data_IF_889057528458
#
_entry.id   IF_889057528458
#
_cell.length_a   1.000
_cell.length_b   1.000
_cell.length_c   1.000
_cell.angle_alpha   90.00
_cell.angle_beta   90.00
_cell.angle_gamma   90.00
#
_symmetry.space_group_name_H-M   'P 1'
#
loop_
_entity.id
_entity.type
_entity.pdbx_description
1 polymer ?
#
# COMPACT_ATOMS: atom_id res chain seq x y z
N UNK A 1 11.08 6.40 39.25
CA UNK A 1 10.41 5.78 37.81
C UNK A 1 11.23 6.55 36.28
N UNK A 2 11.59 7.93 36.91
CA UNK A 2 12.08 8.75 35.77
C UNK A 2 13.40 8.45 35.47
N UNK A 3 14.33 7.48 36.22
CA UNK A 3 15.77 7.28 35.86
C UNK A 3 15.43 5.85 35.16
N UNK A 4 14.73 5.22 34.96
CA UNK A 4 15.02 3.86 33.93
C UNK A 4 14.10 4.00 32.73
N UNK A 5 13.37 5.03 32.30
CA UNK A 5 14.03 5.54 30.72
C UNK A 5 14.92 6.60 29.86
N UNK A 6 15.48 6.55 31.01
CA UNK A 6 16.78 7.22 29.69
C UNK A 6 18.32 6.05 29.82
N UNK A 7 17.83 5.12 29.72
CA UNK A 7 19.00 3.78 29.19
C UNK A 7 18.04 3.05 28.62
N UNK A 8 17.20 2.87 27.70
CA UNK A 8 16.72 2.40 26.51
C UNK A 8 17.36 3.50 25.16
N UNK A 9 18.72 2.90 25.04
CA UNK A 9 19.74 3.46 23.68
C UNK A 9 18.49 3.03 22.72
N UNK A 10 18.09 4.46 22.19
CA UNK A 10 17.79 4.37 20.75
C UNK A 10 18.24 3.44 19.97
N UNK A 11 17.68 2.38 19.65
CA UNK A 11 18.34 1.57 19.09
C UNK A 11 18.09 1.72 17.45
N UNK A 12 19.08 2.50 16.85
CA UNK A 12 19.45 2.73 15.40
C UNK A 12 18.91 1.65 14.56
N UNK A 13 17.99 1.39 14.07
CA UNK A 13 17.67 0.76 13.46
C UNK A 13 18.76 -0.40 12.18
N UNK A 14 19.85 -0.97 12.49
CA UNK A 14 20.62 -0.88 11.13
C UNK A 14 19.84 -1.37 10.07
N UNK A 15 19.66 -1.46 8.54
CA UNK A 15 19.26 -1.88 7.83
C UNK A 15 20.53 -2.25 6.84
N UNK A 16 20.48 -3.85 6.73
CA UNK A 16 21.27 -4.46 5.54
C UNK A 16 21.05 -4.08 4.30
N UNK A 17 21.70 -3.20 3.04
CA UNK A 17 20.87 -2.87 2.29
C UNK A 17 22.10 -3.41 0.74
N UNK A 18 22.06 -3.98 -0.21
CA UNK A 18 22.67 -4.86 -1.36
C UNK A 18 21.76 -3.79 -2.49
N UNK A 19 22.82 -3.91 -3.51
CA UNK A 19 21.88 -4.55 -5.23
C UNK A 19 22.56 -5.10 -5.97
N UNK A 20 22.03 -6.19 -6.73
CA UNK A 20 22.56 -7.05 -7.35
C UNK A 20 22.55 -6.55 -8.86
N UNK A 21 23.73 -6.91 -9.50
CA UNK A 21 24.27 -7.20 -10.95
C UNK A 21 23.46 -6.62 -11.89
N UNK A 22 22.00 -7.60 -12.04
CA UNK A 22 20.92 -7.22 -12.27
C UNK A 22 19.76 -5.97 -12.29
N UNK A 23 19.98 -5.11 -11.00
CA UNK A 23 19.57 -3.68 -10.52
C UNK A 23 18.75 -4.12 -9.41
N UNK A 24 18.22 -5.55 -8.81
CA UNK A 24 17.47 -5.68 -7.79
C UNK A 24 18.00 -5.53 -7.07
N UNK A 25 17.45 -4.72 -6.27
CA UNK A 25 17.59 -4.22 -4.72
C UNK A 25 16.85 -5.30 -3.39
N UNK A 26 17.76 -5.15 -2.47
CA UNK A 26 17.91 -5.74 -1.38
C UNK A 26 17.76 -4.84 -0.36
N UNK A 27 17.00 -5.21 1.22
CA UNK A 27 16.72 -4.28 2.13
C UNK A 27 16.32 -5.04 3.30
N UNK A 28 17.21 -5.58 3.91
CA UNK A 28 16.77 -6.33 5.14
C UNK A 28 17.13 -6.23 6.91
N UNK A 29 15.73 -6.33 7.58
CA UNK A 29 16.35 -5.67 8.91
C UNK A 29 16.55 -7.04 9.85
N UNK A 30 17.74 -7.23 10.40
CA UNK A 30 18.35 -7.90 11.66
C UNK A 30 16.93 -8.05 12.83
N UNK A 31 16.67 -9.07 13.09
CA UNK A 31 16.19 -9.26 14.33
C UNK A 31 16.42 -11.22 14.96
N UNK A 32 15.87 -11.13 15.89
CA UNK A 32 16.51 -12.61 16.69
C UNK A 32 15.28 -13.24 16.81
N UNK A 33 13.86 -13.04 16.12
CA UNK A 33 12.87 -14.09 15.98
C UNK A 33 13.20 -15.17 14.93
N UNK A 34 13.03 -15.99 15.17
CA UNK A 34 13.29 -17.15 14.26
C UNK A 34 11.84 -17.12 13.21
N UNK A 35 11.15 -16.23 13.21
CA UNK A 35 10.07 -15.76 11.77
C UNK A 35 10.46 -15.10 10.99
N UNK A 36 11.26 -15.26 9.77
CA UNK A 36 11.44 -14.05 9.03
C UNK A 36 10.19 -13.57 7.87
N UNK A 37 9.92 -12.57 7.91
CA UNK A 37 8.91 -12.09 7.16
C UNK A 37 9.91 -11.53 5.83
N UNK A 38 9.80 -11.97 4.36
CA UNK A 38 10.79 -11.79 3.23
C UNK A 38 9.39 -11.77 2.07
N UNK A 39 9.60 -11.07 0.89
CA UNK A 39 8.88 -10.91 0.18
C UNK A 39 9.75 -9.92 -1.21
N UNK A 40 9.13 -10.12 -2.05
CA UNK A 40 9.11 -9.10 -3.18
C UNK A 40 8.08 -7.75 -3.36
N UNK A 41 8.31 -6.65 -3.92
CA UNK A 41 8.00 -5.34 -3.43
C UNK A 41 8.05 -4.92 -4.83
N UNK A 42 6.71 -4.95 -6.09
CA UNK A 42 7.20 -4.48 -6.94
C UNK A 42 6.79 -3.01 -7.47
N UNK A 43 7.59 -2.08 -7.97
CA UNK A 43 6.40 -0.64 -8.48
C UNK A 43 6.19 -1.09 -9.70
N UNK A 44 4.54 -1.49 -9.32
CA UNK A 44 3.52 -1.94 -10.69
C UNK A 44 2.38 -1.70 -9.50
N UNK A 45 1.38 -1.23 -9.87
CA UNK A 45 0.18 -1.00 -9.31
C UNK A 45 -0.93 -1.05 -10.13
N UNK A 46 -2.04 -0.28 -10.19
CA UNK A 46 -3.20 0.02 -11.07
C UNK A 46 -3.11 1.69 -11.30
N UNK A 47 -2.14 1.82 -10.79
CA UNK A 47 -1.37 3.57 -11.53
C UNK A 47 -1.08 3.38 -12.61
N UNK A 48 -0.01 2.23 -13.07
CA UNK A 48 0.50 1.95 -14.10
C UNK A 48 0.08 1.28 -15.23
N UNK A 49 -1.19 1.00 -15.30
CA UNK A 49 -2.02 0.36 -15.96
C UNK A 49 -2.74 1.73 -16.99
N UNK A 50 -2.85 0.89 -18.53
CA UNK A 50 -3.37 1.71 -19.45
C UNK A 50 -4.74 1.95 -19.32
N UNK A 51 -5.12 3.51 -19.07
CA UNK A 51 -6.51 3.61 -18.99
C UNK A 51 -7.34 3.12 -20.47
N UNK A 52 -8.41 3.12 -19.95
CA UNK A 52 -9.27 2.24 -21.04
C UNK A 52 -8.81 0.48 -21.77
N UNK A 53 -7.75 0.31 -21.73
CA UNK A 53 -7.33 -1.30 -21.75
C UNK A 53 -6.74 -2.03 -20.76
N UNK A 54 -6.24 -2.27 -19.62
CA UNK A 54 -5.61 -2.26 -18.63
C UNK A 54 -6.02 -2.42 -17.42
N UNK A 55 -7.99 -1.86 -17.06
CA UNK A 55 -8.35 -1.55 -16.27
C UNK A 55 -8.66 -2.93 -14.91
N UNK A 56 -7.78 -3.24 -14.13
CA UNK A 56 -7.47 -4.30 -13.14
C UNK A 56 -6.44 -5.18 -13.13
N UNK A 57 -5.35 -4.73 -14.50
CA UNK A 57 -4.38 -5.56 -15.26
C UNK A 57 -3.44 -6.05 -13.67
N UNK A 58 -3.37 -4.81 -12.70
CA UNK A 58 -2.41 -5.68 -12.06
C UNK A 58 -2.96 -6.26 -10.87
N UNK A 59 -4.25 -6.45 -10.37
CA UNK A 59 -4.29 -7.00 -9.52
C UNK A 59 -4.64 -8.56 -10.38
N UNK A 60 -5.49 -8.68 -11.60
CA UNK A 60 -5.41 -9.94 -12.23
C UNK A 60 -4.13 -10.44 -12.53
N UNK A 61 -2.93 -9.78 -12.52
CA UNK A 61 -1.64 -10.13 -12.94
C UNK A 61 -0.95 -11.12 -11.27
N UNK A 62 -1.33 -10.68 -10.30
CA UNK A 62 -1.12 -10.93 -8.37
C UNK A 62 -1.98 -12.41 -8.89
N UNK A 63 -3.56 -12.50 -9.07
CA UNK A 63 -4.36 -13.76 -8.87
C UNK A 63 -3.47 -14.91 -9.60
N UNK A 64 -2.77 -14.45 -10.84
CA UNK A 64 -2.69 -15.45 -11.97
C UNK A 64 -1.56 -15.73 -11.62
N UNK A 65 -0.34 -14.69 -11.18
CA UNK A 65 0.80 -15.24 -10.76
C UNK A 65 1.02 -16.51 -9.85
N UNK A 66 0.30 -17.15 -9.43
CA UNK A 66 0.39 -18.70 -8.56
C UNK A 66 -0.32 -19.52 -9.42
N UNK A 67 -0.42 -19.26 -10.53
CA UNK A 67 -1.29 -20.43 -11.22
C UNK A 67 -0.67 -21.47 -12.00
N UNK A 68 0.39 -20.89 -12.24
CA UNK A 68 2.11 -21.70 -12.60
C UNK A 68 3.37 -20.86 -13.31
N UNK A 69 4.74 -21.64 -13.25
CA UNK A 69 5.89 -20.93 -13.80
C UNK A 69 6.09 -22.24 -14.83
N UNK A 70 7.42 -21.58 -15.05
CA UNK A 70 8.14 -22.76 -16.09
C UNK A 70 8.40 -24.37 -15.31
N UNK A 71 8.66 -23.97 -14.14
CA UNK A 71 9.44 -24.64 -12.70
C UNK A 71 7.99 -25.48 -12.04
N UNK A 72 7.13 -25.20 -11.95
CA UNK A 72 5.84 -25.58 -10.93
C UNK A 72 4.40 -25.10 -11.42
N UNK A 73 3.46 -26.19 -11.33
CA UNK A 73 2.39 -26.21 -11.28
C UNK A 73 1.65 -25.53 -10.27
N UNK A 74 0.03 -24.40 -10.24
CA UNK A 74 -0.31 -24.15 -8.92
C UNK A 74 -0.47 -24.86 -7.46
N UNK A 75 -0.50 -25.82 -7.90
CA UNK A 75 -0.91 -27.01 -6.72
C UNK A 75 0.64 -26.58 -6.01
N UNK A 76 1.56 -27.20 -6.95
CA UNK A 76 3.28 -27.33 -6.58
C UNK A 76 3.35 -25.88 -5.58
N UNK A 77 3.12 -24.82 -6.32
CA UNK A 77 3.58 -23.29 -5.77
C UNK A 77 2.44 -23.19 -4.27
N UNK A 78 1.12 -23.63 -4.29
CA UNK A 78 0.54 -23.16 -3.12
C UNK A 78 1.05 -24.22 -1.90
N UNK A 79 1.42 -25.83 -2.33
CA UNK A 79 1.67 -26.08 -0.73
C UNK A 79 3.36 -26.15 -0.92
N UNK A 80 4.04 -25.37 -1.44
CA UNK A 80 5.53 -25.55 -1.56
C UNK A 80 6.06 -24.75 0.04
N UNK A 81 5.34 -23.80 0.42
CA UNK A 81 5.50 -22.77 1.92
C UNK A 81 4.99 -24.11 2.90
N UNK A 82 3.71 -24.19 2.67
CA UNK A 82 2.55 -24.73 3.74
C UNK A 82 3.26 -26.03 4.06
N UNK A 83 3.71 -26.49 3.23
CA UNK A 83 4.47 -28.20 3.91
C UNK A 83 5.70 -28.00 4.83
N UNK A 84 5.85 -26.91 4.88
CA UNK A 84 7.17 -26.41 6.08
C UNK A 84 6.10 -25.82 7.09
N UNK A 85 5.13 -25.09 7.35
CA UNK A 85 4.56 -24.29 7.80
C UNK A 85 4.56 -22.50 7.75
N UNK A 86 5.33 -22.61 6.53
CA UNK A 86 5.18 -21.35 5.41
C UNK A 86 3.83 -20.89 5.27
N UNK A 87 3.72 -19.47 5.56
CA UNK A 87 2.30 -18.94 5.30
C UNK A 87 2.81 -18.25 3.65
N UNK A 88 2.43 -17.80 2.61
CA UNK A 88 2.43 -17.00 1.09
C UNK A 88 1.13 -16.69 1.27
N UNK A 89 1.50 -15.01 0.49
CA UNK A 89 0.14 -13.95 0.33
C UNK A 89 0.56 -12.94 -0.88
N UNK A 90 -0.21 -12.28 -1.35
CA UNK A 90 0.06 -11.37 -1.74
C UNK A 90 -0.84 -10.06 -1.64
N UNK A 91 -1.15 -8.69 -2.60
CA UNK A 91 -1.81 -7.27 -2.39
C UNK A 91 -1.21 -6.87 -3.27
N UNK A 92 -2.37 -6.25 -4.42
CA UNK A 92 -2.01 -5.16 -4.98
C UNK A 92 -2.41 -3.62 -4.22
N UNK A 93 -1.55 -2.63 -4.46
CA UNK A 93 -1.96 -1.27 -4.42
C UNK A 93 -2.04 -0.45 -5.60
N UNK A 94 -2.33 0.91 -5.23
CA UNK A 94 -2.34 1.72 -6.46
C UNK A 94 -0.81 1.50 -6.87
N UNK A 95 0.43 1.39 -6.47
CA UNK A 95 1.66 2.14 -6.86
C UNK A 95 2.79 1.15 -6.69
N UNK A 96 2.49 -0.45 -6.06
CA UNK A 96 3.12 -1.45 -5.73
C UNK A 96 2.13 -2.73 -5.71
N UNK A 97 2.56 -4.32 -5.86
CA UNK A 97 2.12 -5.10 -5.88
C UNK A 97 3.48 -5.73 -5.34
N UNK A 98 2.76 -6.68 -4.02
CA UNK A 98 4.01 -7.13 -3.10
C UNK A 98 3.43 -8.83 -2.68
N UNK A 99 4.37 -9.68 -3.30
CA UNK A 99 4.67 -10.98 -2.98
C UNK A 99 5.29 -11.58 -1.70
N UNK A 100 4.78 -12.15 -0.44
CA UNK A 100 5.20 -12.10 0.76
C UNK A 100 5.42 -13.63 1.03
N UNK A 101 6.01 -13.71 2.16
CA UNK A 101 5.73 -14.74 2.88
C UNK A 101 6.35 -15.16 4.06
N UNK A 102 5.57 -15.86 5.39
CA UNK A 102 6.56 -15.71 6.70
C UNK A 102 6.84 -17.35 6.68
N UNK A 103 7.82 -17.07 7.34
CA UNK A 103 8.67 -18.57 7.39
C UNK A 103 9.77 -18.94 8.64
N UNK A 104 9.37 -19.89 9.12
CA UNK A 104 11.03 -20.11 10.04
C UNK A 104 12.34 -19.86 9.56
N UNK A 105 12.78 -19.38 10.07
CA UNK A 105 14.57 -18.87 9.31
C UNK A 105 15.44 -20.39 8.60
N UNK A 106 14.99 -21.41 9.31
CA UNK A 106 15.53 -22.43 8.55
C UNK A 106 15.36 -22.83 7.02
N UNK A 107 13.62 -22.24 6.55
CA UNK A 107 13.25 -22.73 5.02
C UNK A 107 13.52 -21.32 4.47
N UNK A 108 14.38 -20.62 4.84
CA UNK A 108 14.50 -18.77 3.85
C UNK A 108 14.60 -19.21 2.26
N UNK A 109 15.73 -20.15 1.92
CA UNK A 109 15.56 -20.52 1.07
C UNK A 109 15.27 -21.07 0.12
N UNK A 110 13.91 -21.59 0.95
CA UNK A 110 12.94 -22.12 0.06
C UNK A 110 11.75 -20.72 -0.33
N UNK A 111 11.84 -20.05 0.32
CA UNK A 111 11.18 -19.05 -0.04
C UNK A 111 11.59 -18.20 -0.85
N UNK A 112 12.68 -17.45 -0.27
CA UNK A 112 13.69 -17.00 -1.99
C UNK A 112 13.16 -17.52 -3.55
N UNK A 113 13.43 -19.31 -3.48
CA UNK A 113 13.03 -19.36 -4.33
C UNK A 113 11.90 -19.96 -5.00
N UNK A 114 10.80 -20.18 -3.94
CA UNK A 114 9.43 -20.08 -4.60
C UNK A 114 9.08 -18.50 -5.35
N UNK A 115 9.14 -17.19 -4.13
CA UNK A 115 9.10 -16.16 -4.44
C UNK A 115 9.91 -15.45 -5.71
N UNK A 116 10.92 -15.81 -5.69
CA UNK A 116 11.64 -15.15 -7.20
C UNK A 116 10.90 -16.16 -8.26
N UNK A 117 10.62 -17.68 -8.35
CA UNK A 117 10.39 -18.49 -9.69
C UNK A 117 8.75 -17.53 -9.87
N UNK A 118 7.93 -17.76 -8.88
CA UNK A 118 6.66 -16.89 -9.28
C UNK A 118 6.98 -15.35 -9.55
N UNK A 119 7.26 -14.73 -9.15
CA UNK A 119 7.35 -13.31 -9.65
C UNK A 119 7.64 -12.97 -11.34
N UNK A 120 9.00 -13.75 -11.55
CA UNK A 120 9.79 -13.41 -12.36
C UNK A 120 9.56 -14.46 -13.90
N UNK A 121 9.01 -15.72 -13.09
CA UNK A 121 8.74 -17.11 -14.35
C UNK A 121 6.99 -17.36 -14.77
N UNK A 122 5.84 -16.41 -14.32
CA UNK A 122 5.11 -17.21 -14.02
C UNK A 122 4.73 -17.29 -15.58
N UNK A 123 4.09 -18.09 -16.46
CA UNK A 123 3.22 -18.02 -17.37
C UNK A 123 1.95 -18.11 -18.00
N UNK A 124 1.57 -17.70 -16.37
CA UNK A 124 -0.33 -17.13 -16.87
C UNK A 124 -1.07 -18.25 -17.75
N UNK A 125 -0.66 -19.41 -17.65
CA UNK A 125 -1.65 -20.26 -18.37
C UNK A 125 -3.19 -19.73 -18.59
N UNK A 126 -3.37 -19.67 -19.72
CA UNK A 126 -5.03 -19.16 -20.40
C UNK A 126 -5.89 -20.45 -19.19
N UNK A 127 -5.88 -21.51 -19.62
CA UNK A 127 -6.90 -22.47 -18.88
C UNK A 127 -6.73 -22.11 -17.60
N UNK A 128 -6.31 -21.65 -16.77
CA UNK A 128 -6.19 -21.00 -15.03
C UNK A 128 -6.70 -19.59 -15.39
N UNK A 129 -6.05 -18.73 -16.50
CA UNK A 129 -6.35 -17.64 -16.09
C UNK A 129 -8.43 -17.80 -16.55
N UNK A 130 -9.03 -18.62 -17.66
CA UNK A 130 -10.46 -18.80 -17.53
C UNK A 130 -11.13 -19.11 -16.33
N UNK A 131 -10.40 -19.86 -15.67
CA UNK A 131 -11.35 -20.13 -14.34
C UNK A 131 -10.88 -18.97 -12.72
N UNK A 132 -9.98 -18.09 -12.97
CA UNK A 132 -9.50 -17.39 -12.31
C UNK A 132 -10.47 -16.59 -12.39
N UNK A 133 -10.79 -15.47 -13.44
CA UNK A 133 -11.03 -14.22 -14.10
C UNK A 133 -12.37 -14.28 -13.09
N UNK A 134 -13.08 -15.57 -13.23
CA UNK A 134 -14.72 -15.82 -12.47
C UNK A 134 -14.36 -15.72 -11.19
N UNK A 135 -13.35 -15.84 -10.26
CA UNK A 135 -13.39 -15.80 -9.20
C UNK A 135 -13.09 -13.94 -8.63
N UNK A 136 -12.20 -13.32 -9.64
CA UNK A 136 -12.26 -11.68 -9.65
C UNK A 136 -13.53 -11.55 -9.60
N UNK A 137 -14.38 -11.79 -10.76
CA UNK A 137 -15.92 -11.16 -11.15
C UNK A 137 -16.40 -11.64 -9.96
N UNK A 138 -16.75 -13.05 -9.53
CA UNK A 138 -17.23 -12.79 -7.90
C UNK A 138 -16.78 -11.54 -6.55
N UNK A 139 -15.81 -11.79 -6.53
CA UNK A 139 -14.75 -10.89 -5.64
C UNK A 139 -15.41 -9.13 -6.02
N UNK A 140 -15.49 -8.44 -7.54
CA UNK A 140 -16.22 -7.85 -7.67
C UNK A 140 -17.37 -7.62 -7.44
N UNK A 141 -18.10 -8.86 -7.62
CA UNK A 141 -19.27 -8.28 -7.27
C UNK A 141 -20.16 -8.14 -5.58
N UNK A 142 -18.99 -8.99 -4.61
CA UNK A 142 -18.82 -9.20 -3.36
C UNK A 142 -18.48 -8.04 -2.88
N UNK A 143 -17.56 -7.29 -3.65
CA UNK A 143 -17.25 -5.66 -3.21
C UNK A 143 -18.15 -4.85 -3.39
N UNK A 144 -19.19 -4.78 -4.63
CA UNK A 144 -20.09 -4.42 -5.03
C UNK A 144 -21.90 -4.36 -4.12
N UNK A 145 -21.30 -5.57 -3.83
CA UNK A 145 -22.23 -5.49 -3.13
C UNK A 145 -22.16 -5.10 -1.21
N UNK A 146 -21.38 -5.03 -0.93
CA UNK A 146 -20.43 -4.36 0.37
C UNK A 146 -20.50 -2.39 0.37
N UNK A 147 -21.57 -1.99 0.71
CA UNK A 147 -21.55 -0.13 0.62
C UNK A 147 -20.62 0.09 1.51
N UNK A 148 -20.14 -0.46 2.63
CA UNK A 148 -19.36 0.02 3.81
C UNK A 148 -17.47 -0.09 2.69
N UNK A 149 -17.34 -0.69 2.01
CA UNK A 149 -15.99 -1.05 1.36
C UNK A 149 -16.21 -0.42 0.33
N UNK A 150 -17.13 -0.56 -0.77
CA UNK A 150 -17.80 0.36 -1.95
C UNK A 150 -17.49 1.98 -1.80
N UNK A 151 -17.58 2.35 -0.78
CA UNK A 151 -17.65 3.64 -0.19
C UNK A 151 -16.58 4.57 -0.36
N UNK A 152 -15.15 3.63 0.05
CA UNK A 152 -13.96 3.85 -0.29
C UNK A 152 -13.67 4.27 -1.55
N UNK A 153 -13.43 2.83 -2.35
CA UNK A 153 -13.02 2.93 -4.14
C UNK A 153 -13.87 4.39 -4.79
N UNK A 154 -15.22 4.10 -4.97
CA UNK A 154 -16.25 5.22 -5.06
C UNK A 154 -15.65 6.78 -5.23
N UNK A 155 -15.52 7.07 -3.62
CA UNK A 155 -14.98 7.91 -3.25
C UNK A 155 -13.12 8.41 -3.30
N UNK A 156 -12.73 7.57 -3.89
CA UNK A 156 -10.92 7.66 -4.24
C UNK A 156 -11.17 8.28 -6.05
N UNK A 157 -12.00 7.58 -6.35
CA UNK A 157 -12.39 7.63 -7.56
C UNK A 157 -12.75 9.18 -8.17
N UNK A 158 -13.79 9.51 -7.17
CA UNK A 158 -13.96 10.77 -7.59
C UNK A 158 -12.88 11.77 -6.94
N UNK A 159 -12.41 11.62 -6.00
CA UNK A 159 -11.01 12.71 -5.40
C UNK A 159 -10.29 12.51 -6.74
N UNK A 160 -9.89 11.45 -7.78
CA UNK A 160 -8.68 11.53 -8.89
C UNK A 160 -9.43 11.46 -10.32
N UNK A 161 -10.84 11.55 -10.23
CA UNK A 161 -11.45 12.01 -11.41
C UNK A 161 -10.18 12.33 -12.65
N UNK A 162 -10.03 11.26 -13.43
CA UNK A 162 -9.35 11.41 -14.72
C UNK A 162 -8.02 11.37 -15.04
N UNK A 163 -7.88 10.78 -13.29
CA UNK A 163 -6.70 10.81 -13.54
C UNK A 163 -6.06 9.08 -13.03
N UNK A 164 -4.63 8.25 -13.15
CA UNK A 164 -4.76 6.81 -12.75
C UNK A 164 -4.91 6.37 -11.47
N UNK A 165 -4.73 7.14 -10.70
CA UNK A 165 -5.10 7.26 -8.98
C UNK A 165 -6.66 6.72 -8.90
N UNK A 166 -7.74 7.48 -9.79
CA UNK A 166 -9.42 7.31 -10.20
C UNK A 166 -10.30 6.24 -10.74
N UNK A 167 -9.43 4.67 -10.64
CA UNK A 167 -10.34 3.66 -10.43
C UNK A 167 -10.39 2.85 -10.00
N UNK A 168 -10.32 1.72 -10.30
CA UNK A 168 -10.77 0.29 -8.72
C UNK A 168 -9.64 -0.44 -9.44
N UNK A 169 -9.61 -0.74 -7.89
CA UNK A 169 -8.36 -1.82 -8.01
C UNK A 169 -8.61 -3.38 -8.60
N UNK A 170 -9.69 -3.46 -8.53
CA UNK A 170 -10.51 -4.85 -9.39
C UNK A 170 -10.58 -4.52 -10.55
N UNK A 171 -10.39 -3.68 -11.37
CA UNK A 171 -11.11 -3.46 -12.60
C UNK A 171 -12.87 -4.03 -12.80
N UNK A 172 -13.05 -3.59 -13.83
CA UNK A 172 -14.54 -4.52 -14.32
C UNK A 172 -14.46 -5.65 -14.69
N UNK A 173 -15.41 -6.39 -14.55
CA UNK A 173 -16.12 -7.88 -14.94
C UNK A 173 -16.12 -8.10 -16.69
N UNK A 174 -16.04 -6.86 -17.16
CA UNK A 174 -16.44 -6.68 -18.71
C UNK A 174 -14.75 -7.14 -19.41
N UNK A 175 -14.12 -5.94 -18.88
CA UNK A 175 -12.15 -6.00 -19.10
C UNK A 175 -11.86 -7.50 -18.76
N UNK A 176 -12.14 -7.78 -17.46
CA UNK A 176 -11.38 -8.87 -17.27
C UNK A 176 -11.21 -10.19 -17.92
N UNK A 177 -12.95 -10.30 -18.42
CA UNK A 177 -13.00 -11.29 -19.43
C UNK A 177 -12.34 -11.26 -20.58
N UNK A 178 -12.06 -10.14 -21.35
CA UNK A 178 -10.67 -10.08 -22.33
C UNK A 178 -9.63 -10.40 -22.24
N UNK A 179 -8.95 -10.70 -20.83
CA UNK A 179 -7.45 -10.96 -20.37
C UNK A 179 -7.32 -12.24 -20.94
N UNK A 180 -5.83 -12.28 -21.43
CA UNK A 180 -5.35 -13.20 -21.92
C UNK A 180 -4.07 -13.41 -21.49
N UNK A 181 -3.41 -14.74 -21.64
CA UNK A 181 -2.06 -15.13 -21.07
C UNK A 181 -0.99 -13.65 -21.81
N UNK A 182 -1.14 -13.64 -23.15
CA UNK A 182 -0.47 -12.53 -23.79
C UNK A 182 -0.36 -11.20 -23.01
N UNK A 183 -1.76 -10.80 -22.70
CA UNK A 183 -2.03 -9.34 -22.08
C UNK A 183 -1.22 -9.52 -20.54
N UNK A 184 -1.16 -10.51 -19.76
CA UNK A 184 -0.76 -10.36 -18.30
C UNK A 184 0.83 -10.50 -18.72
N UNK A 185 1.59 -11.45 -19.60
CA UNK A 185 3.11 -11.43 -19.96
C UNK A 185 3.42 -9.94 -20.64
N UNK A 186 2.37 -9.26 -21.37
CA UNK A 186 2.53 -7.85 -21.72
C UNK A 186 3.10 -6.93 -20.91
N UNK A 187 2.27 -6.72 -19.36
CA UNK A 187 2.08 -6.04 -18.55
C UNK A 187 3.42 -6.65 -17.55
N UNK A 188 3.58 -7.66 -17.29
CA UNK A 188 4.58 -8.61 -16.47
C UNK A 188 5.72 -8.29 -16.88
N UNK A 189 6.08 -8.32 -18.42
CA UNK A 189 7.40 -7.80 -19.00
C UNK A 189 7.65 -6.61 -18.71
N UNK A 190 6.80 -5.77 -18.82
CA UNK A 190 7.23 -4.45 -18.97
C UNK A 190 7.18 -3.73 -17.40
N UNK A 191 6.82 -4.31 -15.82
CA UNK A 191 6.62 -4.14 -14.69
C UNK A 191 7.52 -4.62 -14.38
N UNK A 192 7.33 -6.12 -14.07
CA UNK A 192 8.29 -7.84 -13.44
C UNK A 192 9.48 -7.80 -13.52
N UNK A 193 10.75 -6.44 -13.24
CA UNK A 193 11.30 -6.78 -13.43
C UNK A 193 12.95 -6.69 -11.82
N UNK A 194 13.94 -6.88 -12.17
CA UNK A 194 14.56 -7.17 -10.93
C UNK A 194 14.94 -5.91 -10.45
N UNK A 195 15.03 -4.49 -11.70
CA UNK A 195 15.65 -3.18 -11.51
C UNK A 195 14.49 -2.06 -10.93
N UNK A 196 12.81 -3.05 -11.22
CA UNK A 196 11.57 -2.48 -10.58
C UNK A 196 11.33 -2.85 -9.59
N UNK A 197 12.35 -4.03 -8.78
CA UNK A 197 11.39 -4.52 -7.33
C UNK A 197 12.76 -4.39 -6.34
N UNK A 198 12.39 -4.54 -5.36
CA UNK A 198 13.09 -4.60 -3.86
C UNK A 198 12.81 -6.37 -3.34
N UNK A 199 14.02 -6.93 -3.35
CA UNK A 199 13.49 -7.80 -2.03
C UNK A 199 13.43 -7.05 -0.60
N UNK A 200 12.81 -7.67 0.19
CA UNK A 200 12.56 -7.44 1.71
C UNK A 200 12.96 -8.62 2.19
N UNK A 201 13.36 -8.65 3.49
CA UNK A 201 13.42 -9.75 4.47
C UNK A 201 13.49 -8.88 5.88
N UNK A 202 12.97 -9.64 6.98
CA UNK A 202 13.16 -9.03 8.46
C UNK A 202 13.08 -10.07 9.26
N UNK A 203 13.81 -10.44 9.88
CA UNK A 203 14.20 -11.82 10.79
C UNK A 203 15.67 -11.98 10.90
N UNK A 204 15.81 -13.32 11.57
CA UNK A 204 17.22 -13.93 11.68
C UNK A 204 17.28 -14.26 10.56
N UNK A 205 17.99 -14.01 10.07
CA UNK A 205 19.00 -14.22 8.45
C UNK A 205 19.78 -13.71 8.52
N UNK A 206 21.12 -14.65 7.78
CA UNK A 206 23.05 -13.95 7.72
C UNK A 206 22.38 -13.11 6.28
N UNK A 207 22.67 -11.97 6.18
CA UNK A 207 22.43 -10.75 5.13
C UNK A 207 23.28 -11.35 3.98
N UNK A 208 25.25 -12.13 4.54
CA UNK A 208 25.55 -12.50 3.44
C UNK A 208 25.12 -13.72 2.42
N UNK A 209 24.26 -14.24 3.47
CA UNK A 209 23.64 -15.96 2.57
C UNK A 209 22.27 -15.59 1.82
N UNK A 210 21.63 -14.50 2.44
CA UNK A 210 20.63 -13.61 1.77
C UNK A 210 20.95 -13.48 0.32
N UNK A 211 21.71 -12.86 0.24
CA UNK A 211 22.82 -12.50 -1.11
C UNK A 211 22.59 -13.12 -2.26
N UNK A 212 23.33 -13.90 -1.56
CA UNK A 212 23.83 -15.34 -2.40
C UNK A 212 22.81 -16.03 -2.84
N UNK A 213 22.11 -16.88 -2.10
CA UNK A 213 20.38 -17.12 -2.22
C UNK A 213 19.82 -16.17 -3.49
N UNK A 214 19.52 -15.11 -3.81
CA UNK A 214 18.82 -14.31 -4.63
C UNK A 214 19.63 -13.94 -5.71
N UNK A 215 21.19 -13.99 -5.60
CA UNK A 215 21.79 -14.31 -6.75
C UNK A 215 21.98 -15.32 -7.78
N UNK A 216 21.27 -16.80 -7.08
CA UNK A 216 21.54 -17.88 -7.52
C UNK A 216 20.10 -17.85 -7.98
N UNK A 217 19.04 -17.62 -7.61
CA UNK A 217 17.76 -17.86 -7.95
C UNK A 217 17.63 -16.33 -9.13
N UNK A 218 18.08 -15.53 -9.44
CA UNK A 218 18.39 -14.28 -10.28
C UNK A 218 18.67 -15.19 -11.43
N UNK A 219 19.93 -16.18 -11.65
CA UNK A 219 20.59 -16.89 -12.85
C UNK A 219 19.73 -17.56 -12.86
N UNK A 220 19.48 -18.79 -12.64
CA UNK A 220 18.11 -19.69 -12.36
C UNK A 220 17.63 -19.53 -13.69
N UNK A 221 17.09 -18.10 -12.86
CA UNK A 221 15.79 -17.49 -13.94
C UNK A 221 15.96 -17.02 -15.41
N UNK A 222 17.43 -16.88 -15.48
CA UNK A 222 17.81 -16.85 -16.80
C UNK A 222 17.84 -17.40 -18.03
N UNK A 223 18.65 -18.59 -16.94
CA UNK A 223 18.66 -20.13 -17.95
C UNK A 223 17.79 -20.84 -18.17
N UNK A 224 16.47 -20.88 -17.68
CA UNK A 224 15.04 -21.44 -17.70
C UNK A 224 14.24 -20.36 -18.95
N UNK A 225 14.57 -18.98 -19.24
CA UNK A 225 14.24 -18.50 -20.16
C UNK A 225 14.56 -18.86 -21.55
N UNK A 226 16.13 -19.49 -21.13
CA UNK A 226 17.05 -19.13 -22.44
C UNK A 226 16.75 -20.86 -22.89
N UNK A 227 16.67 -21.79 -22.49
CA UNK A 227 15.81 -23.31 -22.32
C UNK A 227 14.56 -23.24 -23.74
N UNK A 228 13.70 -22.42 -22.55
CA UNK A 228 12.19 -22.35 -23.07
C UNK A 228 12.29 -21.99 -24.98
N UNK A 229 13.36 -20.81 -25.08
CA UNK A 229 13.33 -20.27 -26.61
C UNK A 229 14.00 -21.04 -27.39
N UNK A 230 15.06 -22.11 -26.77
CA UNK A 230 15.90 -23.12 -27.50
C UNK A 230 15.38 -23.70 -28.90
N UNK A 231 14.77 -22.93 -29.65
CA UNK A 231 14.08 -24.08 -31.38
C UNK A 231 13.45 -22.30 -32.32
N UNK A 232 14.65 -21.88 -32.96
CA UNK A 232 14.44 -21.00 -33.92
C UNK A 232 14.93 -19.55 -33.80
N UNK A 233 16.14 -19.30 -34.66
CA UNK A 233 16.68 -18.24 -35.28
C UNK A 233 17.99 -17.70 -34.53
N UNK A 234 18.94 -17.81 -34.99
CA UNK A 234 20.09 -16.87 -34.55
C UNK A 234 20.30 -15.71 -35.22
N UNK A 235 20.69 -14.46 -34.47
CA UNK A 235 21.08 -13.35 -34.83
C UNK A 235 20.42 -12.04 -34.25
N UNK A 236 20.90 -11.47 -33.53
CA UNK A 236 21.62 -10.27 -33.33
C UNK A 236 21.81 -10.04 -31.50
N UNK A 237 23.43 -10.28 -31.82
CA UNK A 237 23.97 -9.83 -30.78
C UNK A 237 23.95 -7.60 -30.33
N UNK A 238 23.73 -7.62 -29.31
CA UNK A 238 23.62 -5.69 -29.48
C UNK A 238 24.53 -5.72 -28.11
N UNK A 239 25.65 -5.38 -28.55
CA UNK A 239 26.99 -4.77 -27.56
C UNK A 239 26.19 -3.91 -26.77
N UNK A 240 25.69 -3.73 -25.79
CA UNK A 240 25.88 -2.34 -25.14
C UNK A 240 26.68 -2.34 -23.91
N UNK A 241 27.85 -2.17 -23.51
CA UNK A 241 28.61 -1.22 -22.47
C UNK A 241 27.82 0.19 -22.72
N UNK A 242 27.06 0.73 -21.60
CA UNK A 242 26.98 1.60 -21.30
C UNK A 242 26.38 1.77 -19.63
N UNK A 243 27.44 2.51 -19.24
CA UNK A 243 27.45 3.32 -17.71
C UNK A 243 26.69 3.49 -17.46
N UNK A 244 25.59 2.89 -16.70
CA UNK A 244 24.14 3.50 -15.78
C UNK A 244 24.52 4.27 -15.14
N UNK A 245 24.81 5.40 -14.84
CA UNK A 245 24.87 6.42 -13.72
C UNK A 245 23.16 5.92 -12.90
N UNK A 246 22.92 6.21 -11.54
CA UNK A 246 22.13 5.82 -10.82
C UNK A 246 20.80 6.86 -11.21
N UNK A 247 20.20 6.89 -11.92
CA UNK A 247 18.87 7.15 -12.36
C UNK A 247 17.84 6.34 -11.07
N UNK A 248 17.14 7.31 -10.30
CA UNK A 248 15.95 6.23 -9.93
C UNK A 248 15.10 6.49 -10.05
N UNK A 249 14.20 5.53 -10.40
CA UNK A 249 13.14 5.15 -10.93
C UNK A 249 12.65 5.69 -11.55
N UNK A 250 12.71 6.04 -12.84
CA UNK A 250 12.30 6.93 -14.01
C UNK A 250 10.66 6.28 -13.53
N UNK A 251 9.65 6.45 -12.74
CA UNK A 251 8.37 6.25 -12.69
C UNK A 251 7.56 6.94 -14.14
N UNK A 252 6.76 6.28 -14.70
CA UNK A 252 5.79 6.47 -15.68
C UNK A 252 6.05 7.71 -15.45
N UNK A 253 6.17 8.63 -16.99
CA UNK A 253 5.68 9.99 -17.23
C UNK A 253 4.31 10.40 -16.40
N UNK A 254 4.92 11.22 -14.95
CA UNK A 254 3.67 11.39 -14.01
C UNK A 254 2.65 12.04 -14.91
N UNK A 255 1.52 11.55 -14.88
CA UNK A 255 0.67 11.73 -15.76
C UNK A 255 0.10 13.68 -15.01
N UNK A 256 -0.04 14.03 -15.18
CA UNK A 256 -0.17 15.57 -14.09
C UNK A 256 -2.06 15.63 -13.44
N UNK A 257 -1.54 15.89 -12.29
CA UNK A 257 -2.77 15.80 -11.48
C UNK A 257 -4.33 17.00 -12.35
N UNK A 258 -5.06 16.44 -12.50
CA UNK A 258 -6.25 17.38 -13.05
C UNK A 258 -6.79 18.29 -11.59
N UNK A 259 -6.83 19.54 -12.14
CA UNK A 259 -7.27 20.22 -10.94
C UNK A 259 -8.33 19.55 -10.37
N UNK A 260 -8.83 20.03 -9.01
CA UNK A 260 -9.73 19.54 -8.05
C UNK A 260 -10.84 20.16 -7.52
N UNK A 261 -11.77 20.08 -7.77
CA UNK A 261 -12.84 20.51 -7.57
C UNK A 261 -13.94 19.70 -6.76
N UNK A 262 -14.22 20.26 -5.14
CA UNK A 262 -15.33 19.07 -4.82
C UNK A 262 -16.46 19.00 -5.16
N UNK A 263 -16.78 17.59 -5.02
CA UNK A 263 -18.07 16.92 -5.64
C UNK A 263 -19.13 17.00 -4.60
N UNK A 264 -20.67 16.67 -4.53
CA UNK A 264 -21.65 15.97 -3.45
C UNK A 264 -22.18 15.02 -4.61
N UNK A 265 -21.92 14.00 -4.51
CA UNK A 265 -22.31 12.82 -4.69
C UNK A 265 -23.12 11.61 -3.94
N UNK A 266 -24.43 10.92 -4.31
CA UNK A 266 -25.50 10.41 -4.24
C UNK A 266 -25.29 8.88 -4.92
N UNK A 267 -25.33 8.14 -4.16
CA UNK A 267 -25.51 6.59 -4.76
C UNK A 267 -26.29 5.75 -4.10
N UNK A 268 -27.32 5.38 -4.86
CA UNK A 268 -28.12 4.87 -4.18
C UNK A 268 -28.28 3.66 -4.22
N UNK A 269 -28.44 2.62 -3.07
CA UNK A 269 -28.27 1.46 -2.88
C UNK A 269 -29.62 1.10 -1.79
N UNK A 270 -29.87 -0.23 -1.95
CA UNK A 270 -30.89 -0.27 -0.61
C UNK A 270 -30.36 -0.99 0.04
N UNK A 271 -29.51 -0.35 1.45
CA UNK A 271 -29.09 -0.58 2.35
C UNK A 271 -29.53 0.02 3.43
N UNK A 272 -29.70 -0.59 4.95
CA UNK A 272 -30.21 -0.51 5.87
C UNK A 272 -29.18 1.02 6.81
N UNK A 273 -28.01 1.00 6.30
CA UNK A 273 -27.37 2.51 7.08
C UNK A 273 -27.21 2.87 5.61
N UNK A 274 -26.61 4.20 5.98
CA UNK A 274 -25.99 5.41 5.09
C UNK A 274 -24.75 5.03 5.36
N UNK A 275 -23.85 5.00 4.26
CA UNK A 275 -22.63 5.26 4.07
C UNK A 275 -21.38 6.55 3.92
N UNK A 276 -20.93 7.16 4.49
CA UNK A 276 -20.63 8.54 4.03
C UNK A 276 -19.04 8.92 4.20
N UNK A 277 -18.80 8.93 2.88
CA UNK A 277 -17.21 9.50 3.18
C UNK A 277 -17.28 11.02 2.88
N UNK A 278 -16.23 11.71 3.19
CA UNK A 278 -16.68 13.40 3.65
C UNK A 278 -14.30 13.62 3.19
N UNK A 279 -14.05 14.51 2.40
CA UNK A 279 -12.32 14.53 2.38
C UNK A 279 -11.99 15.31 1.47
N UNK A 280 -10.74 15.48 0.77
CA UNK A 280 -10.19 16.32 -0.35
C UNK A 280 -8.72 15.50 -0.18
N UNK A 281 -8.33 15.99 -1.48
CA UNK A 281 -6.89 15.72 -1.98
C UNK A 281 -6.00 16.47 -0.36
N UNK A 282 -4.92 15.72 -0.81
CA UNK A 282 -3.68 15.80 0.71
C UNK A 282 -2.95 15.83 0.12
N UNK A 283 -1.50 15.87 0.76
CA UNK A 283 0.00 15.69 0.99
C UNK A 283 0.81 14.37 0.16
N UNK A 284 1.17 14.76 -0.84
CA UNK A 284 2.23 14.03 -1.04
C UNK A 284 3.31 13.23 0.20
N UNK A 285 3.91 12.17 -0.49
CA UNK A 285 4.82 11.04 0.68
C UNK A 285 5.97 12.58 1.03
N UNK A 286 6.39 13.20 0.40
CA UNK A 286 7.58 13.80 0.20
C UNK A 286 7.65 16.02 0.75
N UNK A 287 5.86 15.83 0.68
CA UNK A 287 5.66 17.59 1.36
C UNK A 287 5.86 17.04 3.33
N UNK A 288 6.51 17.51 4.21
CA UNK A 288 6.74 17.79 5.48
C UNK A 288 5.60 17.42 6.37
N UNK A 289 4.71 18.61 5.89
CA UNK A 289 3.62 19.24 6.09
C UNK A 289 2.23 17.83 6.19
N UNK A 290 2.75 16.40 5.76
CA UNK A 290 2.23 15.17 5.84
C UNK A 290 2.25 14.84 7.40
N UNK A 291 3.23 15.22 8.03
CA UNK A 291 3.41 14.70 9.14
C UNK A 291 2.35 15.88 10.55
N UNK A 292 2.04 16.83 10.14
CA UNK A 292 0.99 18.01 10.77
C UNK A 292 -0.40 17.14 10.26
N UNK A 293 -0.58 16.72 9.33
CA UNK A 293 -2.18 15.81 8.94
C UNK A 293 -1.85 14.94 9.92
N UNK A 294 -0.66 14.09 9.57
CA UNK A 294 -0.89 12.64 10.42
C UNK A 294 -1.34 13.10 11.78
N UNK A 295 -0.63 14.22 12.90
CA UNK A 295 -0.86 14.10 13.80
C UNK A 295 -2.84 14.75 14.24
N UNK A 296 -2.96 15.39 13.10
CA UNK A 296 -4.35 16.01 13.10
C UNK A 296 -5.66 15.05 12.81
N UNK A 297 -5.01 13.99 11.89
CA UNK A 297 -6.03 12.83 11.31
C UNK A 297 -6.03 11.78 12.80
N UNK A 298 -4.69 12.17 13.50
CA UNK A 298 -4.96 10.77 14.80
C UNK A 298 -5.99 11.39 15.76
N UNK A 299 -5.86 12.89 15.73
CA UNK A 299 -6.86 13.48 16.99
C UNK A 299 -8.37 13.94 16.24
N UNK A 300 -8.38 13.73 15.45
CA UNK A 300 -9.97 13.88 14.31
C UNK A 300 -10.76 12.49 14.44
N UNK A 301 -10.34 11.28 14.17
CA UNK A 301 -10.94 9.90 14.07
C UNK A 301 -9.57 9.04 13.76
N UNK A 302 -8.89 8.87 14.74
CA UNK A 302 -7.71 8.04 14.77
C UNK A 302 -8.09 7.02 15.49
N UNK A 303 -7.34 5.79 16.02
CA UNK A 303 -8.06 4.51 16.24
C UNK A 303 -8.01 4.69 17.79
N UNK A 304 -7.98 5.59 18.36
CA UNK A 304 -8.46 6.18 20.08
C UNK A 304 -9.88 6.84 20.13
N UNK A 305 -10.19 5.78 21.37
CA UNK A 305 -12.01 5.94 21.39
C UNK A 305 -12.05 7.39 22.09
N UNK A 306 -10.84 8.43 22.33
CA UNK A 306 -10.85 9.13 22.47
C UNK A 306 -10.83 10.63 21.34
N UNK A 307 -10.53 9.77 20.80
CA UNK A 307 -10.68 10.53 18.94
C UNK A 307 -12.00 12.16 18.84
N UNK A 308 -11.44 12.90 18.75
CA UNK A 308 -12.92 14.06 18.47
C UNK A 308 -14.15 13.81 17.82
N UNK A 309 -13.94 13.05 16.41
CA UNK A 309 -15.12 12.52 15.93
C UNK A 309 -15.74 11.46 16.41
N UNK A 310 -15.12 10.44 17.05
CA UNK A 310 -15.98 9.54 17.66
C UNK A 310 -16.52 9.56 19.22
N UNK A 311 -15.95 10.68 20.17
CA UNK A 311 -16.57 11.23 21.12
C UNK A 311 -17.78 12.00 20.56
N UNK A 312 -17.52 12.96 19.46
CA UNK A 312 -19.02 13.65 18.82
C UNK A 312 -19.80 12.74 18.16
N UNK A 313 -19.42 12.42 17.63
CA UNK A 313 -20.47 11.44 16.55
C UNK A 313 -20.85 9.90 17.40
N UNK A 314 -20.10 9.53 17.96
CA UNK A 314 -20.74 7.71 19.20
C UNK A 314 -20.74 7.86 20.24
N UNK A 315 -20.02 8.69 21.20
CA UNK A 315 -20.32 8.62 22.59
C UNK A 315 -21.49 9.92 22.90
N UNK A 316 -21.19 10.98 22.82
CA UNK A 316 -22.16 11.63 22.96
C UNK A 316 -23.59 12.06 22.46
N UNK A 317 -23.99 11.38 21.12
CA UNK A 317 -25.04 11.60 20.51
C UNK A 317 -25.50 10.05 19.66
N UNK A 318 -24.79 9.09 20.15
CA UNK A 318 -24.88 7.88 19.50
C UNK A 318 -25.59 7.91 18.55
N UNK A 319 -25.25 8.31 17.42
CA UNK A 319 -25.95 8.39 15.82
C UNK A 319 -24.77 7.66 15.04
N UNK A 320 -24.22 6.81 15.29
CA UNK A 320 -22.44 5.89 14.59
C UNK A 320 -22.27 5.23 15.05
N UNK A 321 -22.33 3.61 14.37
CA UNK A 321 -21.62 3.14 15.50
C UNK A 321 -20.07 2.72 14.85
N UNK A 322 -19.77 3.46 13.75
CA UNK A 322 -18.20 3.32 13.97
C UNK A 322 -18.24 4.50 12.78
N UNK A 323 -16.78 5.65 13.25
CA UNK A 323 -16.20 6.98 12.61
C UNK A 323 -14.63 7.05 12.67
N UNK A 324 -14.41 7.02 11.41
CA UNK A 324 -12.28 7.09 11.41
C UNK A 324 -12.29 8.09 10.11
N UNK A 325 -11.13 8.35 10.69
CA UNK A 325 -10.31 9.51 9.24
C UNK A 325 -8.84 8.46 9.11
N UNK A 326 -9.04 9.32 7.75
CA UNK A 326 -8.18 8.34 6.96
C UNK A 326 -6.90 9.29 6.33
N UNK A 327 -5.79 8.92 6.12
CA UNK A 327 -4.50 9.61 4.81
C UNK A 327 -4.16 8.99 4.49
N UNK A 328 -3.83 8.78 3.58
CA UNK A 328 -3.15 8.08 2.64
C UNK A 328 -2.28 9.33 1.60
N UNK A 329 -1.27 8.67 1.57
CA UNK A 329 -0.22 9.42 1.04
C UNK A 329 0.44 8.81 -1.00
N UNK A 330 0.25 9.70 -1.54
CA UNK A 330 1.07 8.64 -3.23
C UNK A 330 2.14 9.42 -3.21
N UNK A 331 3.08 8.53 -4.28
CA UNK A 331 4.44 9.28 -4.51
C UNK A 331 4.55 10.78 -5.23
N UNK A 332 3.22 11.50 -5.08
CA UNK A 332 2.87 13.34 -5.86
C UNK A 332 1.46 14.05 -5.66
N UNK A 333 0.67 12.76 -4.91
CA UNK A 333 -0.04 13.42 -4.10
C UNK A 333 -0.80 12.82 -2.71
N UNK A 334 -2.11 13.16 -2.26
CA UNK A 334 -2.33 12.61 -1.06
C UNK A 334 -3.99 12.76 -1.24
N UNK A 335 -4.72 11.63 -0.09
CA UNK A 335 -6.04 11.66 0.02
C UNK A 335 -5.98 12.20 1.67
N UNK A 336 -7.09 12.88 2.27
CA UNK A 336 -7.50 12.52 3.77
C UNK A 336 -9.17 12.68 3.45
N UNK A 337 -9.48 12.17 4.34
CA UNK A 337 -11.08 12.10 4.37
C UNK A 337 -11.77 11.16 5.71
N UNK A 338 -12.66 11.64 5.63
CA UNK A 338 -13.65 11.03 7.14
C UNK A 338 -14.34 9.99 6.80
N UNK A 339 -14.47 8.65 7.37
CA UNK A 339 -15.84 7.90 6.84
C UNK A 339 -16.68 7.47 8.44
N UNK A 340 -17.69 7.66 7.84
CA UNK A 340 -19.21 6.95 9.19
C UNK A 340 -20.12 6.25 8.44
N UNK A 341 -20.66 5.61 9.29
CA UNK A 341 -22.29 4.65 8.68
C UNK A 341 -23.02 4.90 9.60
N UNK A 342 -24.26 5.50 9.29
CA UNK A 342 -25.30 6.10 10.23
C UNK A 342 -26.90 5.41 9.79
N UNK A 343 -28.22 6.00 10.55
CA UNK A 343 -29.08 6.23 10.11
C UNK A 343 -29.34 7.07 8.75
N UNK A 344 -30.08 6.29 7.44
CA UNK A 344 -30.24 7.93 6.49
C UNK A 344 -30.79 9.07 6.92
N UNK A 345 -31.35 9.01 7.83
CA UNK A 345 -32.01 10.02 8.36
C UNK A 345 -31.19 10.92 9.29
N UNK A 346 -30.27 10.32 9.79
CA UNK A 346 -28.82 11.15 10.56
C UNK A 346 -28.12 11.84 9.83
N UNK A 347 -27.27 11.55 8.79
CA UNK A 347 -26.51 12.23 7.55
C UNK A 347 -26.36 13.32 7.89
N UNK A 348 -27.42 14.28 7.57
CA UNK A 348 -27.05 15.58 7.71
C UNK A 348 -26.70 15.91 9.12
N UNK A 349 -27.42 15.46 10.43
CA UNK A 349 -26.55 16.51 11.73
C UNK A 349 -25.28 15.10 12.01
N UNK A 350 -24.91 14.20 11.03
CA UNK A 350 -23.53 13.66 10.89
C UNK A 350 -22.88 14.75 10.74
N UNK A 351 -22.81 15.27 9.30
CA UNK A 351 -22.07 16.01 8.89
C UNK A 351 -21.68 17.26 9.37
N UNK A 352 -23.06 17.64 9.75
CA UNK A 352 -23.02 19.16 10.60
C UNK A 352 -22.00 18.85 11.98
N UNK A 353 -21.97 18.14 12.66
CA UNK A 353 -21.23 17.57 13.54
C UNK A 353 -19.57 16.90 13.50
N UNK A 354 -18.89 16.85 12.38
CA UNK A 354 -17.93 16.62 11.66
C UNK A 354 -17.74 18.17 11.00
N UNK A 355 -18.49 18.70 10.90
CA UNK A 355 -17.70 20.11 10.41
C UNK A 355 -17.74 20.80 11.61
N UNK A 356 -18.03 20.91 12.47
CA UNK A 356 -17.92 21.40 13.71
C UNK A 356 -16.87 20.97 14.02
N UNK A 357 -16.30 19.97 14.35
CA UNK A 357 -14.89 19.56 15.03
C UNK A 357 -14.09 19.67 14.14
N UNK A 358 -14.13 19.58 12.84
CA UNK A 358 -13.19 20.32 11.55
C UNK A 358 -13.13 22.04 12.12
N UNK A 359 -13.92 22.62 12.30
CA UNK A 359 -14.04 24.16 12.44
C UNK A 359 -13.32 24.69 13.76
N UNK A 360 -13.16 23.53 14.53
CA UNK A 360 -13.08 23.52 16.13
C UNK A 360 -11.26 23.58 15.69
N UNK A 361 -10.35 22.81 14.96
CA UNK A 361 -9.23 22.12 14.67
C UNK A 361 -8.54 23.86 13.73
N UNK A 362 -9.20 24.55 13.10
CA UNK A 362 -9.19 25.98 12.11
C UNK A 362 -9.36 26.71 12.76
N UNK A 363 -10.53 27.54 14.08
CA UNK A 363 -10.45 28.24 14.50
C UNK A 363 -9.13 28.81 15.68
N UNK A 364 -8.76 27.89 16.08
CA UNK A 364 -7.54 28.25 17.26
C UNK A 364 -6.24 27.15 17.28
N UNK A 365 -5.44 27.77 17.52
CA UNK A 365 -4.18 26.70 17.89
C UNK A 365 -4.60 25.55 19.24
N UNK A 366 -4.16 24.66 19.23
CA UNK A 366 -4.44 23.44 20.16
C UNK A 366 -3.54 24.15 21.38
N UNK A 367 -3.99 24.09 23.21
CA UNK A 367 -3.36 24.33 23.93
C UNK A 367 -2.52 23.75 24.07
N UNK A 368 -1.30 24.09 24.47
CA UNK A 368 -0.07 22.93 24.81
C UNK A 368 -0.17 22.09 25.18
N UNK A 369 -0.86 21.97 26.55
CA UNK A 369 -1.54 20.61 27.34
C UNK A 369 -2.18 19.74 26.12
N UNK A 370 -3.21 19.65 25.27
CA UNK A 370 -3.78 18.92 24.48
C UNK A 370 -2.52 18.93 23.52
N UNK A 371 -1.51 19.61 22.61
CA UNK A 371 -0.54 19.03 21.63
C UNK A 371 0.44 18.06 22.42
N UNK A 372 0.81 18.49 24.04
CA UNK A 372 1.39 17.07 24.70
C UNK A 372 1.43 15.84 24.37
N UNK A 373 -0.53 16.02 24.80
CA UNK A 373 -1.29 14.48 25.10
C UNK A 373 -1.25 13.90 23.52
N UNK A 374 -1.71 14.66 22.50
CA UNK A 374 -1.55 13.61 21.04
C UNK A 374 -0.36 13.29 20.60
N UNK A 375 0.76 13.98 21.00
CA UNK A 375 2.01 13.63 20.90
C UNK A 375 2.45 12.46 21.48
N UNK A 376 2.05 12.18 22.70
CA UNK A 376 2.56 11.01 23.53
C UNK A 376 1.12 9.97 23.09
N UNK A 377 0.35 10.23 23.00
CA UNK A 377 -0.62 9.32 22.35
C UNK A 377 0.05 8.59 20.71
N UNK A 378 0.13 9.60 19.94
CA UNK A 378 0.22 9.31 18.42
C UNK A 378 1.80 8.26 18.53
N UNK A 379 2.83 8.80 19.32
CA UNK A 379 4.26 8.08 19.57
C UNK A 379 3.67 6.53 20.14
N UNK A 380 2.83 6.40 21.28
CA UNK A 380 2.85 5.49 21.86
C UNK A 380 2.43 4.28 20.98
N UNK A 381 0.74 4.89 20.01
CA UNK A 381 0.43 4.18 18.63
C UNK A 381 1.43 3.38 18.07
N UNK A 382 2.09 4.29 17.59
CA UNK A 382 3.24 4.06 16.29
C UNK A 382 4.24 2.84 16.99
N UNK A 383 4.23 3.16 18.01
CA UNK A 383 5.37 1.68 19.07
C UNK A 383 4.51 0.35 19.33
N UNK A 384 3.43 0.85 19.47
CA UNK A 384 2.04 -0.62 19.62
C UNK A 384 2.68 -1.45 18.20
N UNK A 385 2.35 -0.15 16.49
CA UNK A 385 2.06 -0.72 15.58
C UNK A 385 3.21 -1.62 15.13
N UNK A 386 4.50 -0.88 15.48
CA UNK A 386 5.92 -1.79 15.24
C UNK A 386 5.80 -3.36 15.63
N UNK A 387 4.87 -3.49 16.88
CA UNK A 387 4.96 -4.98 17.10
C UNK A 387 4.91 -5.73 16.13
N UNK A 388 3.42 -5.25 15.34
CA UNK A 388 2.97 -5.94 13.92
C UNK A 388 4.53 -5.94 13.33
N UNK A 389 5.12 -7.47 13.43
CA UNK A 389 6.43 -7.27 12.73
C UNK A 389 6.45 -7.73 10.61
N UNK A 390 5.12 -8.50 10.42
CA UNK A 390 4.82 -8.18 9.39
C UNK A 390 4.44 -6.70 8.20
N UNK A 391 3.26 -5.82 9.05
CA UNK A 391 3.02 -5.08 8.55
C UNK A 391 4.10 -3.90 8.80
N UNK A 392 5.09 -4.09 9.69
CA UNK A 392 6.54 -3.02 9.40
C UNK A 392 7.01 -3.26 8.42
N UNK A 393 7.25 -4.89 7.74
CA UNK A 393 8.02 -5.60 6.97
C UNK A 393 7.94 -5.09 5.93
N UNK A 394 5.97 -4.99 5.43
CA UNK A 394 6.05 -4.24 4.45
C UNK A 394 5.63 -3.06 4.22
N UNK A 395 5.67 -2.08 5.41
CA UNK A 395 5.57 -0.76 5.38
C UNK A 395 7.26 -0.03 5.07
N UNK A 396 8.28 -1.16 5.71
CA UNK A 396 9.51 -0.31 5.18
C UNK A 396 9.74 -1.10 3.52
N UNK A 397 9.48 -1.66 3.20
CA UNK A 397 9.86 -2.25 1.91
C UNK A 397 9.35 -1.70 0.92
N UNK A 398 7.80 -0.82 1.15
CA UNK A 398 6.84 0.05 0.39
C UNK A 398 7.74 1.15 -0.22
N UNK A 399 8.86 2.15 1.31
CA UNK A 399 9.17 2.87 1.61
C UNK A 399 10.39 3.21 0.90
N UNK A 400 11.09 1.66 0.63
CA UNK A 400 12.39 1.74 0.30
C UNK A 400 12.26 1.37 -1.28
N UNK A 401 11.07 0.32 -1.33
CA UNK A 401 10.67 0.59 -3.25
C UNK A 401 10.78 1.91 -3.71
N UNK A 402 10.14 2.84 -3.18
CA UNK A 402 9.39 3.89 -3.98
C UNK A 402 10.73 5.27 -3.76
N UNK A 403 11.23 4.96 -2.73
CA UNK A 403 11.88 6.33 -2.30
C UNK A 403 13.30 5.96 -1.83
N UNK A 404 13.80 4.37 -1.30
CA UNK A 404 14.99 4.50 -1.32
C UNK A 404 15.44 4.77 0.33
N UNK A 405 14.20 5.15 1.02
CA UNK A 405 14.52 5.74 2.46
C UNK A 405 14.38 4.40 3.46
N UNK A 406 15.16 3.96 4.73
CA UNK A 406 15.47 3.05 5.63
C UNK A 406 14.51 3.84 6.40
N UNK A 407 13.27 2.71 6.85
CA UNK A 407 12.18 3.60 7.73
C UNK A 407 12.58 3.90 9.43
N UNK A 408 12.76 5.03 9.73
CA UNK A 408 13.36 5.31 10.54
C UNK A 408 11.93 5.87 12.11
N UNK A 409 11.76 5.10 13.12
CA UNK A 409 10.67 5.29 13.86
C UNK A 409 11.33 6.50 14.84
N UNK A 410 12.14 6.55 14.75
CA UNK A 410 12.93 7.60 16.21
C UNK A 410 12.89 9.26 14.78
N UNK A 411 13.82 9.17 13.83
CA UNK A 411 13.30 10.52 13.16
C UNK A 411 11.75 11.13 12.88
N UNK A 412 10.68 9.49 12.69
CA UNK A 412 9.26 9.88 12.16
C UNK A 412 9.40 10.51 14.29
N UNK A 413 9.53 10.09 15.15
CA UNK A 413 8.88 11.05 16.60
C UNK A 413 9.49 12.02 16.86
N UNK A 414 10.97 12.56 16.45
CA UNK A 414 11.43 13.68 16.38
C UNK A 414 10.80 14.86 15.63
N UNK A 415 10.30 14.20 14.34
CA UNK A 415 9.33 15.02 13.69
C UNK A 415 8.00 15.55 14.12
N UNK A 416 7.62 14.65 14.77
CA UNK A 416 6.64 14.87 15.88
C UNK A 416 6.80 15.51 17.21
N UNK A 417 7.40 15.49 17.80
CA UNK A 417 8.13 15.85 18.42
C UNK A 417 8.35 17.74 18.15
N UNK A 418 8.71 18.04 17.35
CA UNK A 418 8.98 18.98 16.51
C UNK A 418 7.80 20.07 16.41
N UNK A 419 6.85 19.52 15.68
CA UNK A 419 5.44 20.62 15.66
C UNK A 419 4.75 20.90 16.49
N UNK A 420 4.58 22.41 16.20
CA UNK A 420 3.79 23.42 16.76
C UNK A 420 2.67 23.31 16.69
N UNK A 421 1.61 24.45 17.74
CA UNK A 421 0.13 24.24 17.78
C UNK A 421 -0.45 25.19 16.13
N UNK A 422 0.65 26.10 15.80
CA UNK A 422 0.42 26.75 14.53
C UNK A 422 1.20 26.29 13.73
N UNK A 423 1.54 24.84 13.34
CA UNK A 423 1.73 24.16 12.16
C UNK A 423 0.47 23.31 12.03
N UNK A 424 -0.06 23.08 12.98
CA UNK A 424 -1.54 21.91 13.24
C UNK A 424 -2.56 22.59 12.31
N UNK A 425 -2.94 24.23 13.26
CA UNK A 425 -3.83 24.97 12.78
C UNK A 425 -3.66 25.27 11.54
N UNK A 426 -1.79 25.65 10.83
CA UNK A 426 -2.32 25.92 9.42
C UNK A 426 -2.83 24.78 8.63
N UNK A 427 -2.09 23.31 9.05
CA UNK A 427 -2.44 22.78 8.17
C UNK A 427 -3.79 22.26 8.28
N UNK A 428 -4.73 22.45 9.35
CA UNK A 428 -6.13 22.75 9.40
C UNK A 428 -6.69 23.75 8.23
N UNK A 429 -6.34 24.58 8.59
CA UNK A 429 -7.12 25.38 7.42
C UNK A 429 -6.59 25.28 6.09
N UNK A 430 -5.81 25.10 5.53
CA UNK A 430 -5.35 24.39 4.30
C UNK A 430 -5.98 23.55 3.93
N UNK A 431 -6.25 22.46 4.56
CA UNK A 431 -6.78 20.99 4.04
C UNK A 431 -8.39 21.02 4.59
N UNK A 432 -9.03 21.59 5.36
CA UNK A 432 -10.69 21.43 5.99
C UNK A 432 -11.26 22.17 5.69
N UNK A 433 -11.12 22.99 4.92
CA UNK A 433 -12.09 23.82 3.94
C UNK A 433 -13.23 23.49 3.45
N UNK A 434 -14.55 24.04 3.73
CA UNK A 434 -15.70 23.28 3.46
C UNK A 434 -15.77 23.38 2.16
N UNK A 435 -15.17 23.87 1.32
CA UNK A 435 -15.78 24.61 -0.18
C UNK A 435 -14.57 23.40 -1.10
N UNK A 436 -13.47 22.74 0.25
CA UNK A 436 -12.31 21.92 -0.04
C UNK A 436 -13.14 20.21 -0.44
N UNK A 437 -14.16 19.95 0.30
CA UNK A 437 -14.48 19.14 0.65
C UNK A 437 -15.13 18.28 -0.08
N UNK A 438 -14.90 17.32 -0.69
CA UNK A 438 -15.85 16.08 -1.80
C UNK A 438 -16.60 15.62 -0.75
N UNK A 439 -18.23 15.27 -0.92
CA UNK A 439 -18.85 14.35 0.06
C UNK A 439 -19.55 13.11 -0.52
N UNK A 440 -19.43 12.22 -0.46
CA UNK A 440 -20.24 10.87 -0.98
C UNK A 440 -21.22 10.64 -0.01
N UNK A 441 -22.20 9.96 -0.45
CA UNK A 441 -23.22 9.21 0.48
C UNK A 441 -23.58 8.21 -0.22
N UNK A 442 -23.66 6.97 0.02
CA UNK A 442 -24.58 6.00 -0.56
C UNK A 442 -25.42 5.58 0.30
N UNK A 443 -26.47 5.60 0.13
CA UNK A 443 -28.01 5.21 0.90
C UNK A 443 -29.24 4.70 -0.22
#
# INVERSE_FOLDING_TARGET
>A
MQQNLKKQKSTEMNYNTHTLSNGLRIIHLPSASPVVYCGYAVAAGTRDEEQGKEEGMAHFCEHTTFKGTHRRTSMNILGYLERVGGDLNAFTNKEETVYHAAVLKDNIDRAVDLLTDIVFNSTYPQAEIDKEVEVIVDEIESYNDSPSELVYDLFENAIFKGHPLGHNILGTAQQLRTYTTEDALRFTRRYYRPDNSVFFAYGDVRFDKLVRLLEKASTASKDAVIASNGSSDTSTVLDNTSTVALSASTSASATPLPPYKAQHIEHHMDTHLAHVMLGTRAYDVHDNRRIALYLLNNILGGPGMNARLNVSLRERHALVYTVESMLQSYSDTGLWAVYFGCDPRNVDRCLRLVRRELDRVMDKPLSEAALRAAKKQIKGQIGIACDSRESFALDFAKGYLHYGWQKDITKLCEHIDALTADDLLMVARETFKEEALTRLVIR
#
